data_IF_371624617919
#
_entry.id   IF_371624617919
#
_cell.length_a   1.000
_cell.length_b   1.000
_cell.length_c   1.000
_cell.angle_alpha   90.00
_cell.angle_beta   90.00
_cell.angle_gamma   90.00
#
_symmetry.space_group_name_H-M   'P 1'
#
loop_
_entity.id
_entity.type
_entity.pdbx_description
1 polymer ?
#
# COMPACT_ATOMS: atom_id res chain seq x y z
N UNK A 1 28.66 -23.81 3.18
CA UNK A 1 29.56 -22.98 2.79
C UNK A 1 28.96 -22.77 1.62
N UNK A 2 28.64 -22.07 1.17
CA UNK A 2 28.62 -21.29 -0.60
C UNK A 2 28.43 -19.63 -0.65
N UNK A 3 29.63 -19.40 -0.84
CA UNK A 3 30.14 -18.18 -0.82
C UNK A 3 29.84 -17.77 -2.17
N UNK A 4 28.54 -16.85 -2.50
CA UNK A 4 28.72 -15.84 -4.13
C UNK A 4 29.39 -14.48 -3.60
N UNK A 5 29.92 -14.46 -4.53
CA UNK A 5 30.74 -12.28 -4.85
C UNK A 5 30.06 -11.71 -5.56
N UNK A 6 29.87 -10.81 -4.51
CA UNK A 6 28.66 -9.88 -5.73
C UNK A 6 30.28 -9.31 -6.15
N UNK A 7 29.89 -9.19 -7.85
CA UNK A 7 30.60 -8.40 -8.64
C UNK A 7 29.77 -7.10 -8.61
N UNK A 8 30.07 -5.29 -8.08
CA UNK A 8 29.67 -4.55 -8.60
C UNK A 8 30.02 -3.72 -9.45
N UNK A 9 29.62 -3.91 -10.76
CA UNK A 9 29.62 -2.79 -11.90
C UNK A 9 29.59 -1.61 -11.61
N UNK A 10 29.89 -0.52 -11.67
CA UNK A 10 29.98 0.75 -11.53
C UNK A 10 29.98 1.13 -12.82
N UNK A 11 28.88 1.38 -13.60
CA UNK A 11 28.86 2.65 -14.85
C UNK A 11 28.81 3.73 -14.82
N UNK A 12 29.29 4.81 -15.43
CA UNK A 12 29.49 6.29 -15.21
C UNK A 12 28.63 6.93 -16.03
N UNK A 13 28.49 8.10 -15.18
CA UNK A 13 27.78 9.82 -15.62
C UNK A 13 27.76 9.87 -16.74
N UNK A 14 27.10 10.15 -17.24
CA UNK A 14 27.18 11.25 -19.03
C UNK A 14 27.14 12.57 -18.16
N UNK A 15 28.53 13.12 -18.77
CA UNK A 15 29.19 14.34 -18.58
C UNK A 15 28.12 15.51 -19.14
N UNK A 16 28.30 16.77 -19.11
CA UNK A 16 27.50 17.98 -19.75
C UNK A 16 28.45 18.37 -20.28
N UNK A 17 28.12 18.92 -22.02
CA UNK A 17 28.59 19.36 -22.91
C UNK A 17 28.10 21.00 -23.16
N UNK A 18 28.71 21.73 -22.70
CA UNK A 18 28.49 22.87 -23.16
C UNK A 18 28.77 23.46 -24.16
N UNK A 19 27.78 23.71 -25.22
CA UNK A 19 27.86 24.50 -26.67
C UNK A 19 27.40 25.93 -26.40
N UNK A 20 29.01 26.81 -26.13
CA UNK A 20 28.71 27.93 -26.65
C UNK A 20 28.87 28.35 -28.51
N UNK A 21 28.21 28.85 -29.03
CA UNK A 21 28.08 29.35 -30.61
C UNK A 21 27.36 30.82 -30.54
N UNK A 22 28.58 31.87 -30.45
CA UNK A 22 28.45 32.84 -30.95
C UNK A 22 29.01 33.26 -32.69
N UNK A 23 27.89 33.83 -33.36
CA UNK A 23 28.85 34.50 -34.63
C UNK A 23 27.74 36.02 -34.81
N UNK A 24 28.16 36.69 -33.81
CA UNK A 24 28.25 38.21 -34.76
C UNK A 24 28.79 37.48 -36.19
N UNK A 25 27.80 39.28 -37.90
CA UNK A 25 27.71 40.50 -37.39
C UNK A 25 26.73 40.33 -39.02
N UNK A 26 26.59 41.42 -39.17
CA UNK A 26 26.30 42.49 -40.54
C UNK A 26 24.82 42.48 -40.66
N UNK A 27 23.96 44.09 -40.72
CA UNK A 27 24.48 45.62 -40.47
C UNK A 27 23.85 46.32 -41.76
N UNK A 28 23.71 47.31 -41.76
CA UNK A 28 22.60 48.31 -42.25
C UNK A 28 21.46 48.01 -41.42
N UNK A 29 20.93 49.46 -40.56
CA UNK A 29 21.33 50.83 -40.66
C UNK A 29 20.30 51.89 -40.37
N UNK A 30 20.46 52.04 -39.04
CA UNK A 30 19.90 53.92 -38.95
C UNK A 30 18.26 54.20 -38.78
N UNK A 31 18.00 54.54 -37.77
CA UNK A 31 17.74 56.17 -37.35
C UNK A 31 17.68 55.95 -36.23
N UNK A 32 18.03 57.29 -35.40
CA UNK A 32 17.85 58.58 -34.11
C UNK A 32 16.56 58.57 -33.87
N UNK A 33 15.58 58.83 -32.55
CA UNK A 33 15.49 59.61 -31.69
C UNK A 33 14.66 59.84 -30.66
N UNK A 34 15.21 59.61 -29.27
CA UNK A 34 15.15 59.96 -28.03
C UNK A 34 13.78 61.20 -28.33
N UNK A 35 12.95 61.46 -27.17
CA UNK A 35 13.59 62.32 -26.16
C UNK A 35 12.62 61.61 -25.18
N UNK A 36 13.38 61.75 -23.67
CA UNK A 36 12.49 61.34 -22.30
C UNK A 36 12.18 62.07 -22.31
N UNK A 37 10.54 61.80 -21.20
CA UNK A 37 10.26 62.59 -19.85
C UNK A 37 9.21 62.05 -19.31
N UNK A 38 8.96 61.93 -17.94
CA UNK A 38 7.90 62.31 -17.06
C UNK A 38 6.81 61.09 -16.87
N UNK A 39 7.06 60.20 -15.52
CA UNK A 39 6.10 60.00 -14.39
C UNK A 39 4.71 60.96 -14.71
N UNK A 40 4.20 59.71 -13.97
CA UNK A 40 2.67 59.76 -12.81
C UNK A 40 1.72 60.89 -13.39
N UNK A 41 0.38 60.99 -13.91
CA UNK A 41 -0.68 60.71 -13.01
C UNK A 41 -1.81 60.15 -13.35
N UNK A 42 -2.95 59.90 -12.57
CA UNK A 42 -4.11 58.84 -13.28
C UNK A 42 -5.13 59.09 -13.98
N UNK A 43 -5.94 57.98 -14.19
CA UNK A 43 -6.82 57.96 -14.85
C UNK A 43 -7.26 57.86 -16.69
N UNK A 44 -7.65 56.32 -16.99
CA UNK A 44 -8.07 55.96 -18.03
C UNK A 44 -9.54 56.54 -19.29
N UNK A 45 -7.99 56.31 -20.05
CA UNK A 45 -8.74 55.51 -21.40
C UNK A 45 -7.96 55.19 -21.99
N UNK A 46 -7.59 53.77 -21.78
CA UNK A 46 -7.46 52.85 -23.06
C UNK A 46 -8.38 52.91 -23.81
N UNK A 47 -7.82 53.88 -25.37
CA UNK A 47 -8.43 54.02 -26.62
C UNK A 47 -9.78 52.59 -26.73
N UNK A 48 -11.08 53.00 -26.26
CA UNK A 48 -11.81 51.89 -26.39
C UNK A 48 -12.06 51.10 -27.65
N UNK A 49 -11.16 51.85 -29.10
CA UNK A 49 -10.64 51.17 -30.24
C UNK A 49 -9.93 50.30 -30.01
N UNK A 50 -8.47 50.25 -29.30
CA UNK A 50 -7.52 49.44 -29.51
C UNK A 50 -7.77 48.54 -28.12
N UNK A 51 -8.75 48.37 -26.93
CA UNK A 51 -8.94 47.31 -26.43
C UNK A 51 -10.04 46.64 -27.33
N UNK A 52 -11.39 47.17 -27.89
CA UNK A 52 -11.65 46.48 -29.04
C UNK A 52 -11.41 45.50 -29.58
N UNK A 53 -9.86 46.03 -30.15
CA UNK A 53 -9.06 45.02 -31.28
C UNK A 53 -8.27 44.26 -30.49
N UNK A 54 -7.83 44.37 -29.32
CA UNK A 54 -7.37 43.05 -28.13
C UNK A 54 -8.05 42.35 -28.20
N UNK A 55 -8.96 42.49 -27.80
CA UNK A 55 -10.29 41.84 -27.03
C UNK A 55 -10.81 40.77 -28.42
N UNK A 56 -11.17 41.42 -29.50
CA UNK A 56 -11.26 40.51 -30.58
C UNK A 56 -10.39 39.95 -31.12
N UNK A 57 -8.81 40.51 -30.85
CA UNK A 57 -7.48 39.28 -31.19
C UNK A 57 -7.41 38.15 -30.42
N UNK A 58 -7.72 38.48 -28.99
CA UNK A 58 -8.02 37.48 -28.45
C UNK A 58 -8.90 36.33 -28.22
N UNK A 59 -9.95 36.69 -28.72
CA UNK A 59 -11.07 35.62 -28.93
C UNK A 59 -10.75 35.48 -30.16
N UNK A 60 -10.23 35.92 -31.10
CA UNK A 60 -10.19 34.88 -32.79
C UNK A 60 -9.05 33.94 -32.44
N UNK A 61 -7.98 34.38 -31.68
CA UNK A 61 -7.22 33.24 -31.28
C UNK A 61 -7.55 32.32 -30.46
N UNK A 62 -8.58 32.27 -29.03
CA UNK A 62 -9.78 31.48 -28.37
C UNK A 62 -10.42 30.37 -29.31
N UNK A 63 -11.14 31.37 -30.29
CA UNK A 63 -12.15 30.69 -31.19
C UNK A 63 -11.61 29.75 -32.01
N UNK A 64 -10.12 30.24 -32.61
CA UNK A 64 -9.46 29.38 -33.32
C UNK A 64 -8.70 28.20 -32.69
N UNK A 65 -8.66 27.89 -31.52
CA UNK A 65 -7.94 27.30 -30.61
C UNK A 65 -9.29 26.28 -30.33
N UNK A 66 -10.44 26.85 -30.08
CA UNK A 66 -11.44 26.10 -29.75
C UNK A 66 -12.42 25.15 -30.89
N UNK A 67 -12.07 25.72 -32.08
CA UNK A 67 -12.26 25.20 -33.24
C UNK A 67 -11.37 24.00 -33.90
N UNK A 68 -9.95 24.03 -33.40
CA UNK A 68 -8.90 23.18 -33.57
C UNK A 68 -9.42 21.97 -32.20
N UNK A 69 -9.79 22.17 -31.14
CA UNK A 69 -9.98 21.18 -30.89
C UNK A 69 -11.77 20.06 -30.92
N UNK A 70 -12.29 21.15 -31.12
CA UNK A 70 -14.07 20.60 -31.79
C UNK A 70 -13.57 19.64 -32.66
N UNK A 71 -12.56 20.54 -33.69
CA UNK A 71 -12.38 19.57 -35.10
C UNK A 71 -12.21 18.17 -33.98
N UNK A 72 -11.20 17.25 -33.80
CA UNK A 72 -10.82 16.66 -33.29
C UNK A 72 -11.26 15.72 -32.20
N UNK A 73 -12.57 16.45 -31.65
CA UNK A 73 -13.39 15.88 -30.69
C UNK A 73 -15.06 15.14 -31.73
N UNK A 74 -14.68 16.33 -33.04
CA UNK A 74 -16.08 15.35 -34.54
C UNK A 74 -15.47 14.29 -34.97
N UNK A 75 -13.86 13.82 -34.51
CA UNK A 75 -13.44 12.73 -35.63
C UNK A 75 -13.44 11.68 -34.25
N UNK A 76 -13.81 11.87 -32.75
CA UNK A 76 -14.15 10.89 -31.52
C UNK A 76 -15.56 10.55 -31.74
N UNK A 77 -16.42 11.84 -31.89
CA UNK A 77 -17.66 11.70 -31.59
C UNK A 77 -18.55 10.67 -32.56
N UNK A 78 -18.24 10.83 -34.39
CA UNK A 78 -18.48 9.88 -35.18
C UNK A 78 -18.94 8.36 -35.32
N UNK A 79 -17.92 7.94 -33.93
CA UNK A 79 -17.41 6.62 -33.52
C UNK A 79 -18.67 6.09 -32.59
N UNK A 80 -19.88 6.14 -32.44
CA UNK A 80 -20.60 5.72 -31.67
C UNK A 80 -20.83 4.49 -31.15
N UNK A 81 -19.12 3.67 -31.35
CA UNK A 81 -19.31 1.80 -31.70
C UNK A 81 -17.56 1.84 -31.35
N UNK A 82 -16.88 3.34 -30.96
CA UNK A 82 -15.50 3.05 -30.73
C UNK A 82 -14.99 2.25 -29.30
N UNK A 83 -14.25 1.52 -29.46
CA UNK A 83 -13.80 0.55 -28.00
C UNK A 83 -13.50 1.99 -27.35
N UNK A 84 -13.37 1.77 -26.18
CA UNK A 84 -13.27 2.70 -25.11
C UNK A 84 -11.59 3.31 -25.42
N UNK A 85 -11.88 4.96 -25.25
CA UNK A 85 -10.86 5.76 -25.99
C UNK A 85 -9.67 4.92 -25.20
N UNK A 86 -8.45 4.83 -25.81
CA UNK A 86 -7.11 4.23 -25.30
C UNK A 86 -6.52 5.36 -24.74
N UNK A 87 -6.67 5.62 -23.36
CA UNK A 87 -6.10 6.65 -22.61
C UNK A 87 -4.34 6.22 -22.89
N UNK A 88 -3.56 7.56 -23.11
CA UNK A 88 -2.30 7.73 -23.75
C UNK A 88 -1.25 7.34 -22.14
N UNK A 89 0.10 6.46 -22.42
CA UNK A 89 0.41 6.15 -21.56
C UNK A 89 0.66 7.06 -20.63
N UNK A 90 1.30 8.42 -21.00
CA UNK A 90 1.66 9.60 -19.95
C UNK A 90 0.40 9.80 -19.04
N UNK A 91 -0.88 9.97 -19.95
CA UNK A 91 -1.90 10.06 -19.23
C UNK A 91 -2.35 9.33 -18.05
N UNK A 92 -2.29 8.32 -17.80
CA UNK A 92 -2.29 6.79 -17.14
C UNK A 92 -1.34 7.07 -16.07
N UNK A 93 0.00 7.20 -16.48
CA UNK A 93 1.07 7.48 -15.65
C UNK A 93 1.14 9.14 -14.64
N UNK A 94 0.91 9.72 -15.34
CA UNK A 94 -0.05 10.88 -14.79
C UNK A 94 -0.74 10.39 -13.25
N UNK A 95 -1.91 10.13 -13.81
CA UNK A 95 -3.13 9.58 -12.47
C UNK A 95 -2.44 9.08 -11.92
N UNK A 96 -1.59 7.20 -12.33
CA UNK A 96 -1.19 6.77 -11.11
C UNK A 96 -0.22 7.64 -10.15
N UNK A 97 0.76 8.26 -10.71
CA UNK A 97 1.97 9.18 -9.52
C UNK A 97 1.00 10.09 -8.72
N UNK A 98 -0.02 10.45 -9.10
CA UNK A 98 -0.94 11.39 -8.45
C UNK A 98 -1.46 10.67 -7.39
N UNK A 99 -2.15 9.82 -7.77
CA UNK A 99 -2.52 8.68 -6.96
C UNK A 99 -2.05 8.15 -5.91
N UNK A 100 -0.28 7.89 -6.16
CA UNK A 100 0.67 7.15 -5.61
C UNK A 100 1.43 8.02 -4.33
N UNK A 101 0.96 9.55 -4.48
CA UNK A 101 1.66 10.57 -3.77
C UNK A 101 0.82 11.09 -3.03
N UNK A 102 -0.82 10.65 -3.13
CA UNK A 102 -1.59 11.17 -2.58
C UNK A 102 -1.61 10.09 -1.47
N UNK A 103 -1.82 8.62 -1.67
CA UNK A 103 -1.43 7.71 -0.84
C UNK A 103 -0.45 7.73 0.43
N UNK A 104 1.00 8.35 -0.09
CA UNK A 104 1.84 8.59 0.30
C UNK A 104 2.08 9.84 1.60
N UNK A 105 0.95 10.82 1.16
CA UNK A 105 1.12 11.86 2.39
C UNK A 105 -0.08 11.17 2.75
N UNK A 106 -1.17 10.67 2.97
CA UNK A 106 -1.95 10.04 3.76
C UNK A 106 -1.68 9.56 4.39
N UNK A 107 -0.28 8.56 4.19
CA UNK A 107 0.22 7.48 5.19
C UNK A 107 1.19 8.23 6.28
N UNK A 108 2.16 9.35 5.75
CA UNK A 108 2.79 10.26 6.57
C UNK A 108 1.81 11.16 7.24
N UNK A 109 0.88 11.30 7.04
CA UNK A 109 -0.03 12.06 7.85
C UNK A 109 -0.43 11.69 9.07
N UNK A 110 -1.23 10.17 9.02
CA UNK A 110 -1.10 9.55 9.83
C UNK A 110 -0.39 9.33 10.84
N UNK A 111 1.49 9.20 10.48
CA UNK A 111 2.30 8.75 10.78
C UNK A 111 2.67 9.63 12.21
N UNK A 112 2.60 11.16 11.68
CA UNK A 112 2.62 12.18 12.10
C UNK A 112 1.62 12.51 13.17
N UNK A 113 0.55 12.18 13.04
CA UNK A 113 -0.58 12.61 13.88
C UNK A 113 -0.35 11.13 15.12
N UNK A 114 -0.38 10.08 14.73
CA UNK A 114 0.19 9.33 15.74
C UNK A 114 1.48 9.62 16.82
N UNK A 115 2.88 10.36 16.53
CA UNK A 115 3.75 10.86 16.97
C UNK A 115 3.17 12.19 17.68
N UNK A 116 2.44 12.82 17.49
CA UNK A 116 1.72 13.77 18.08
C UNK A 116 0.67 13.98 19.13
N UNK A 117 0.14 12.75 18.94
CA UNK A 117 -0.97 12.31 19.83
C UNK A 117 -0.86 12.67 21.17
N UNK A 118 -1.75 13.76 21.62
CA UNK A 118 -2.08 13.32 22.67
C UNK A 118 -3.34 13.24 23.38
N UNK A 119 -3.69 12.09 24.10
CA UNK A 119 -4.36 11.36 24.82
C UNK A 119 -6.10 12.30 25.04
N UNK A 120 -7.04 12.48 23.70
CA UNK A 120 -8.12 12.81 23.72
C UNK A 120 -8.62 13.35 22.47
N UNK A 121 -7.84 13.34 21.29
CA UNK A 121 -8.34 14.06 19.88
C UNK A 121 -9.04 13.16 19.14
N UNK A 122 -9.86 13.55 19.11
CA UNK A 122 -11.80 12.87 18.25
C UNK A 122 -11.03 12.14 16.37
N UNK A 123 -9.76 12.62 16.11
CA UNK A 123 -9.21 12.13 14.95
C UNK A 123 -8.83 10.18 15.22
N UNK A 124 -9.73 9.81 14.05
CA UNK A 124 -10.16 8.11 13.48
C UNK A 124 -8.73 7.86 12.96
N UNK A 125 -7.83 7.10 13.20
CA UNK A 125 -6.93 6.55 12.52
C UNK A 125 -7.32 5.62 11.64
N UNK A 126 -8.41 4.70 12.16
CA UNK A 126 -8.71 3.71 11.63
C UNK A 126 -9.96 3.81 10.31
N UNK A 127 -10.66 5.06 10.34
CA UNK A 127 -11.45 5.23 9.04
C UNK A 127 -10.09 5.60 7.94
N UNK A 128 -9.39 6.25 8.39
CA UNK A 128 -8.82 7.10 7.43
C UNK A 128 -7.71 5.51 6.92
N UNK A 129 -6.95 4.86 7.59
CA UNK A 129 -6.66 3.28 7.02
C UNK A 129 -7.37 3.15 6.03
N UNK A 130 -8.85 2.72 6.91
CA UNK A 130 -9.44 1.80 5.45
C UNK A 130 -9.56 2.83 4.59
N UNK A 131 -9.83 4.15 4.14
CA UNK A 131 -10.25 5.01 2.96
C UNK A 131 -8.87 4.77 2.52
N UNK A 132 -7.32 4.77 2.88
CA UNK A 132 -6.24 4.40 2.00
C UNK A 132 -6.40 2.87 1.63
N UNK A 133 -6.47 2.07 2.23
CA UNK A 133 -6.73 0.61 2.02
C UNK A 133 -8.04 0.14 0.14
N UNK A 134 -9.17 1.08 0.31
CA UNK A 134 -9.53 1.76 -1.11
C UNK A 134 -8.86 2.37 -2.05
N UNK A 135 -7.91 3.84 -1.65
CA UNK A 135 -7.78 3.93 -2.64
C UNK A 135 -6.16 3.42 -3.36
N UNK A 136 -5.80 1.95 -2.47
CA UNK A 136 -4.34 1.16 -3.03
C UNK A 136 -5.57 0.06 -3.77
N UNK A 137 -6.73 0.13 -3.22
CA UNK A 137 -7.78 -1.07 -4.39
C UNK A 137 -8.14 -0.51 -5.72
N UNK A 138 -8.64 1.07 -5.47
CA UNK A 138 -8.75 1.72 -6.93
C UNK A 138 -7.75 1.94 -7.74
N UNK A 139 -6.31 2.10 -7.51
CA UNK A 139 -5.04 2.18 -8.29
C UNK A 139 -5.05 0.79 -8.34
N UNK A 140 -4.79 -0.35 -7.77
CA UNK A 140 -4.63 -1.54 -8.37
C UNK A 140 -5.85 -1.88 -9.64
N UNK A 141 -7.01 -1.90 -9.37
CA UNK A 141 -8.10 -1.81 -10.41
C UNK A 141 -7.61 -0.77 -11.39
N UNK A 142 -7.39 0.63 -11.85
CA UNK A 142 -6.50 0.95 -12.77
C UNK A 142 -5.63 0.49 -13.18
N UNK A 143 -4.43 -0.31 -12.66
CA UNK A 143 -3.17 -0.92 -13.32
C UNK A 143 -4.03 -1.94 -14.18
N UNK A 144 -5.14 -2.68 -13.68
CA UNK A 144 -5.73 -3.95 -13.70
C UNK A 144 -6.17 -3.48 -15.88
N UNK A 145 -6.89 -2.53 -15.29
CA UNK A 145 -8.03 -2.19 -16.42
C UNK A 145 -7.16 -1.49 -17.96
N UNK A 146 -5.97 -0.97 -17.31
CA UNK A 146 -5.37 -0.39 -18.63
C UNK A 146 -3.49 -1.30 -18.53
N UNK A 147 -3.58 -2.51 -18.13
CA UNK A 147 -2.59 -3.45 -18.13
C UNK A 147 -2.08 -3.82 -19.76
N UNK A 148 -3.45 -3.88 -20.67
CA UNK A 148 -3.68 -4.69 -22.06
C UNK A 148 -2.26 -3.49 -23.26
N UNK A 149 -2.56 -2.42 -22.59
CA UNK A 149 -2.05 -1.20 -23.72
C UNK A 149 -0.37 -0.68 -23.09
N UNK A 150 -0.40 -1.27 -21.99
CA UNK A 150 0.89 -0.66 -21.01
C UNK A 150 1.99 -0.97 -21.59
N UNK A 151 3.35 -1.14 -22.31
CA UNK A 151 4.47 -1.36 -21.77
C UNK A 151 4.50 -2.51 -20.87
N UNK A 152 5.37 -3.50 -20.53
CA UNK A 152 5.92 -4.56 -19.51
C UNK A 152 6.60 -3.97 -18.26
N UNK A 153 7.57 -3.28 -18.84
CA UNK A 153 7.90 -2.18 -17.73
C UNK A 153 7.56 -1.31 -17.05
N UNK A 154 6.29 -0.84 -17.50
CA UNK A 154 5.41 -0.02 -16.67
C UNK A 154 4.40 -0.75 -15.83
N UNK A 155 4.13 -1.91 -16.09
CA UNK A 155 3.21 -2.74 -15.62
C UNK A 155 4.01 -2.88 -14.01
N UNK A 156 4.69 -3.93 -14.73
CA UNK A 156 5.81 -4.50 -12.85
C UNK A 156 6.30 -3.34 -12.57
N UNK A 157 6.24 -2.01 -12.71
CA UNK A 157 7.21 -0.82 -11.80
C UNK A 157 5.38 -0.32 -11.34
N UNK A 158 4.26 -0.34 -11.80
CA UNK A 158 2.98 -0.21 -10.84
C UNK A 158 2.68 -0.93 -10.30
N UNK A 159 2.37 -1.96 -10.40
CA UNK A 159 2.17 -3.46 -9.82
C UNK A 159 3.47 -3.41 -8.41
N UNK A 160 4.68 -3.12 -8.74
CA UNK A 160 5.99 -3.38 -7.63
C UNK A 160 5.72 -2.07 -6.56
N UNK A 161 5.05 -0.42 -7.00
CA UNK A 161 4.44 0.21 -6.21
C UNK A 161 3.69 0.21 -5.57
N UNK A 162 2.44 -0.40 -5.96
CA UNK A 162 1.12 -0.67 -5.29
C UNK A 162 1.54 -2.17 -4.10
N UNK A 163 2.70 -3.08 -4.27
CA UNK A 163 2.96 -4.10 -3.09
C UNK A 163 3.97 -3.25 -2.03
N UNK A 164 4.70 -2.05 -2.22
CA UNK A 164 5.35 -1.24 -1.34
C UNK A 164 4.41 -0.31 -0.83
N UNK A 165 3.65 0.15 -1.42
CA UNK A 165 1.81 1.06 -0.34
C UNK A 165 1.60 0.11 0.19
N UNK A 166 1.13 -0.97 0.12
CA UNK A 166 0.49 -2.37 0.54
C UNK A 166 1.41 -2.65 2.25
N UNK A 167 2.42 -2.69 2.13
CA UNK A 167 3.31 -3.05 3.22
C UNK A 167 3.50 -1.94 4.31
N UNK A 168 4.04 -0.14 3.87
CA UNK A 168 3.76 0.47 4.21
C UNK A 168 1.67 1.13 4.93
N UNK A 169 0.88 0.49 4.16
CA UNK A 169 -0.47 0.82 4.89
C UNK A 169 0.09 -0.17 6.45
N UNK A 170 0.62 -1.72 6.43
CA UNK A 170 0.50 -2.55 7.03
C UNK A 170 1.34 -2.38 8.34
N UNK A 171 2.53 -1.58 7.98
CA UNK A 171 3.34 -1.08 8.74
C UNK A 171 2.21 0.23 9.56
N UNK A 172 2.01 0.67 9.09
CA UNK A 172 1.27 2.02 9.80
C UNK A 172 -0.08 1.16 10.25
N UNK A 173 -0.91 0.57 10.24
CA UNK A 173 -1.91 -0.33 10.98
C UNK A 173 -0.94 -1.18 12.11
N UNK A 174 -0.55 -1.66 11.89
CA UNK A 174 0.34 -2.33 13.35
C UNK A 174 0.98 -0.96 14.34
N UNK A 175 1.12 -0.13 14.21
CA UNK A 175 1.04 1.34 14.47
C UNK A 175 0.08 1.52 15.65
N UNK A 176 -0.92 2.09 14.86
CA UNK A 176 -2.59 2.43 15.31
C UNK A 176 -3.01 1.50 15.70
N UNK A 177 -3.07 0.51 15.35
CA UNK A 177 -3.75 -0.67 16.26
C UNK A 177 -2.59 -1.75 16.99
N UNK A 178 -2.44 -1.18 18.47
CA UNK A 178 -1.02 -1.97 19.47
C UNK A 178 -1.63 -3.21 19.51
N UNK A 179 -0.90 -3.74 18.80
CA UNK A 179 -1.09 -5.84 18.60
C UNK A 179 -1.39 -5.65 20.50
N UNK A 180 -2.64 -5.96 21.28
CA UNK A 180 -2.77 -6.44 22.57
C UNK A 180 -1.72 -7.09 22.82
N UNK A 181 -0.24 -6.86 23.74
CA UNK A 181 0.56 -7.29 24.10
C UNK A 181 -0.20 -8.56 25.12
N UNK A 182 -0.52 -9.47 24.94
CA UNK A 182 -1.57 -10.52 26.14
C UNK A 182 -0.63 -9.77 27.45
N UNK A 183 -1.14 -8.69 28.51
CA UNK A 183 -1.04 -8.70 29.48
C UNK A 183 -1.44 -9.74 30.49
N UNK A 184 -0.35 -10.53 30.83
CA UNK A 184 -1.09 -11.70 31.52
C UNK A 184 -1.37 -10.94 33.45
N UNK A 185 -2.54 -10.44 33.30
CA UNK A 185 -3.13 -9.59 34.42
C UNK A 185 -2.33 -10.77 35.67
N UNK A 186 -1.56 -10.52 36.49
CA UNK A 186 -0.80 -10.67 37.48
C UNK A 186 -2.09 -10.48 38.94
N UNK A 187 -2.70 -11.71 39.03
CA UNK A 187 -3.33 -11.54 40.17
C UNK A 187 -2.30 -11.68 41.48
N UNK A 188 -2.01 -10.50 41.82
CA UNK A 188 -1.80 -10.00 43.23
C UNK A 188 -2.39 -10.89 44.45
N UNK A 189 -1.93 -11.92 45.07
CA UNK A 189 -2.37 -12.33 45.81
C UNK A 189 -1.95 -11.72 46.96
N UNK A 190 -2.92 -10.82 47.63
CA UNK A 190 -3.13 -10.46 49.15
C UNK A 190 -3.18 -11.14 50.11
N UNK A 191 -1.99 -12.11 50.74
CA UNK A 191 -2.20 -12.75 51.85
C UNK A 191 -2.34 -11.61 52.95
N UNK A 192 -3.64 -11.78 53.97
CA UNK A 192 -3.49 -11.71 54.77
C UNK A 192 -2.76 -12.92 55.34
N UNK A 193 -1.43 -12.44 56.75
CA UNK A 193 -0.87 -13.21 57.70
C UNK A 193 -1.36 -12.15 58.88
N UNK A 194 -1.54 -13.06 59.84
CA UNK A 194 -1.41 -14.15 61.09
C UNK A 194 -2.49 -14.07 62.20
N UNK A 195 -2.43 -14.95 63.18
CA UNK A 195 -1.88 -16.03 63.39
C UNK A 195 -2.89 -16.68 64.25
N UNK A 196 -2.98 -18.11 64.44
CA UNK A 196 -3.18 -19.37 65.51
C UNK A 196 -3.36 -20.26 65.08
N UNK A 197 -2.47 -21.51 65.34
CA UNK A 197 -1.89 -22.79 65.20
C UNK A 197 -3.09 -23.80 65.95
N UNK A 198 -2.99 -25.12 65.14
CA UNK A 198 -3.63 -26.60 66.06
C UNK A 198 -3.00 -27.69 64.95
N UNK A 199 -2.16 -28.38 65.21
CA UNK A 199 -2.22 -29.66 64.61
C UNK A 199 -3.06 -30.45 64.33
N UNK A 200 -2.18 -31.00 62.83
CA UNK A 200 -2.03 -32.40 62.83
C UNK A 200 -2.05 -32.69 61.08
N UNK A 201 -0.75 -33.08 61.41
CA UNK A 201 -0.43 -34.37 60.17
C UNK A 201 -1.07 -34.74 59.41
N UNK A 202 -0.64 -34.82 57.58
CA UNK A 202 0.94 -35.44 57.44
C UNK A 202 1.48 -35.18 56.30
N UNK A 203 2.87 -34.55 56.22
CA UNK A 203 3.53 -34.46 55.23
C UNK A 203 3.15 -35.25 53.75
N UNK A 204 3.81 -34.90 52.57
CA UNK A 204 4.68 -34.42 52.40
C UNK A 204 5.33 -34.39 50.61
N UNK A 205 4.51 -34.14 49.80
CA UNK A 205 5.65 -32.99 49.23
C UNK A 205 6.60 -33.27 48.14
N UNK A 206 6.90 -33.67 46.93
CA UNK A 206 7.43 -33.05 46.60
C UNK A 206 7.77 -33.30 45.18
N UNK A 207 6.89 -32.31 43.87
CA UNK A 207 8.27 -32.39 42.61
C UNK A 207 8.24 -33.26 41.63
N UNK A 208 7.57 -33.06 40.49
CA UNK A 208 8.42 -32.64 38.88
C UNK A 208 7.26 -31.99 38.19
N UNK A 209 7.37 -30.50 37.75
CA UNK A 209 6.97 -30.63 36.74
C UNK A 209 5.54 -30.17 36.10
N UNK A 210 4.68 -29.33 36.27
CA UNK A 210 3.23 -29.11 35.27
C UNK A 210 3.98 -28.28 34.38
N UNK A 211 4.44 -29.45 33.38
CA UNK A 211 4.67 -28.83 31.82
C UNK A 211 3.49 -28.99 30.74
N UNK A 212 2.37 -28.41 31.57
CA UNK A 212 1.11 -28.42 31.02
C UNK A 212 0.29 -27.20 30.29
N UNK A 213 1.12 -26.32 29.74
CA UNK A 213 0.46 -25.53 29.41
C UNK A 213 1.08 -25.23 27.86
N UNK A 214 1.67 -26.30 27.37
CA UNK A 214 1.57 -25.78 25.96
C UNK A 214 1.02 -26.51 25.20
N UNK A 215 -0.21 -27.54 25.66
CA UNK A 215 -0.90 -28.07 24.74
C UNK A 215 -2.71 -28.26 24.94
N UNK A 216 -2.79 -26.72 25.52
CA UNK A 216 -4.46 -26.63 25.58
C UNK A 216 -5.04 -26.11 24.48
N UNK A 217 -3.94 -25.87 23.50
CA UNK A 217 -4.15 -25.62 21.44
C UNK A 217 -4.83 -26.87 21.05
N UNK A 218 -3.92 -27.56 21.50
CA UNK A 218 -4.15 -28.90 20.62
C UNK A 218 -5.73 -29.84 21.05
N UNK A 219 -6.18 -29.45 21.77
CA UNK A 219 -7.39 -29.94 22.46
C UNK A 219 -8.78 -29.59 21.84
N UNK A 220 -8.25 -28.55 20.67
CA UNK A 220 -9.38 -27.90 19.99
C UNK A 220 -9.14 -28.32 18.78
N UNK A 221 -8.13 -28.74 18.17
CA UNK A 221 -7.79 -29.27 16.75
C UNK A 221 -8.24 -30.71 16.89
N UNK A 222 -9.07 -30.99 15.80
CA UNK A 222 -9.74 -32.75 15.51
C UNK A 222 -8.27 -33.80 15.70
N UNK A 223 -8.40 -34.92 15.94
CA UNK A 223 -7.45 -35.38 15.45
C UNK A 223 -7.64 -36.59 16.56
N UNK A 224 -6.40 -37.85 16.43
CA UNK A 224 -6.71 -39.04 17.52
C UNK A 224 -5.43 -39.12 18.37
N UNK A 225 -6.38 -38.51 19.29
CA UNK A 225 -5.04 -38.72 20.50
C UNK A 225 -5.38 -39.67 21.67
N UNK A 226 -4.33 -39.99 22.58
CA UNK A 226 -4.29 -41.13 23.66
C UNK A 226 -4.81 -42.21 23.08
N UNK A 227 -4.55 -43.09 22.32
CA UNK A 227 -5.49 -44.17 21.70
C UNK A 227 -4.26 -45.41 22.06
N UNK A 228 -4.37 -46.28 22.20
CA UNK A 228 -4.04 -47.58 22.60
C UNK A 228 -4.18 -49.20 21.68
N UNK A 229 -3.78 -49.90 20.99
CA UNK A 229 -3.78 -51.06 20.30
C UNK A 229 -5.08 -50.74 19.70
N UNK A 230 -5.31 -49.88 18.98
CA UNK A 230 -6.79 -49.51 18.12
C UNK A 230 -6.19 -49.11 16.56
N UNK A 231 -7.37 -49.45 15.37
CA UNK A 231 -6.95 -49.19 14.26
C UNK A 231 -8.00 -48.29 14.07
N UNK A 232 -7.10 -47.15 13.36
CA UNK A 232 -7.53 -45.57 13.36
C UNK A 232 -7.92 -45.27 11.56
N UNK A 233 -9.37 -45.43 11.27
CA UNK A 233 -9.43 -44.47 10.11
C UNK A 233 -10.07 -43.46 9.56
N UNK A 234 -8.99 -42.61 8.94
CA UNK A 234 -10.07 -41.19 8.54
C UNK A 234 -10.00 -41.23 6.96
N UNK A 235 -10.82 -41.08 6.54
CA UNK A 235 -10.98 -40.40 5.32
C UNK A 235 -11.26 -38.59 4.79
N UNK A 236 -10.46 -38.12 4.04
CA UNK A 236 -10.41 -36.80 3.91
C UNK A 236 -10.95 -36.89 2.00
N UNK A 237 -12.71 -36.27 2.28
CA UNK A 237 -13.56 -35.85 1.18
C UNK A 237 -13.06 -34.70 0.31
N UNK A 238 -13.15 -34.79 -0.85
CA UNK A 238 -12.90 -33.22 -1.62
C UNK A 238 -13.88 -32.10 -1.76
N UNK A 239 -14.99 -32.85 -1.28
CA UNK A 239 -16.56 -31.54 -0.91
C UNK A 239 -16.25 -31.02 0.33
N UNK A 240 -15.50 -30.93 1.16
CA UNK A 240 -15.32 -30.45 2.28
C UNK A 240 -14.36 -29.10 2.09
N UNK A 241 -14.76 -28.69 1.13
CA UNK A 241 -14.17 -27.11 0.39
C UNK A 241 -14.46 -25.60 0.92
N UNK A 242 -15.43 -26.61 1.83
CA UNK A 242 -16.54 -24.99 3.45
C UNK A 242 -15.68 -25.07 4.04
N UNK A 243 -14.38 -24.66 4.30
CA UNK A 243 -13.78 -24.05 5.17
C UNK A 243 -13.38 -24.60 6.87
N UNK A 244 -13.04 -26.30 6.37
CA UNK A 244 -11.84 -26.42 7.31
C UNK A 244 -10.59 -26.85 6.65
N UNK A 245 -9.68 -26.25 6.45
CA UNK A 245 -8.42 -26.48 6.13
C UNK A 245 -8.35 -26.93 7.42
N UNK A 246 -8.57 -27.58 8.28
CA UNK A 246 -8.18 -27.75 9.58
C UNK A 246 -7.12 -28.64 9.74
N UNK A 247 -6.04 -28.08 11.01
CA UNK A 247 -4.94 -29.54 11.35
C UNK A 247 -5.61 -30.14 11.70
N UNK A 248 -5.13 -31.79 11.24
CA UNK A 248 -5.46 -32.91 12.04
C UNK A 248 -4.24 -33.86 12.75
N UNK A 249 -4.22 -33.90 14.14
CA UNK A 249 -3.17 -34.01 14.66
C UNK A 249 -3.28 -35.57 14.98
N UNK A 250 -2.22 -35.76 15.47
CA UNK A 250 -2.01 -37.33 15.87
C UNK A 250 -0.97 -37.37 17.20
N UNK A 251 -1.77 -37.85 18.14
CA UNK A 251 -0.72 -37.58 19.72
C UNK A 251 -1.02 -38.82 20.44
N UNK A 252 0.54 -39.47 21.33
CA UNK A 252 -0.02 -39.90 22.59
C UNK A 252 -0.51 -41.71 21.99
N UNK A 253 -0.45 -41.92 20.49
CA UNK A 253 -0.96 -43.77 20.19
C UNK A 253 0.19 -43.86 20.42
N UNK A 254 -0.25 -45.44 20.84
CA UNK A 254 0.58 -46.53 21.93
C UNK A 254 0.02 -47.83 20.77
N UNK A 255 0.86 -48.31 20.42
CA UNK A 255 0.60 -50.02 19.45
C UNK A 255 -0.40 -49.39 18.37
N UNK A 256 -0.90 -48.50 18.20
CA UNK A 256 -2.28 -48.17 17.26
C UNK A 256 -1.81 -47.74 15.33
N UNK A 257 -2.55 -48.88 14.63
CA UNK A 257 -2.46 -48.56 13.19
C UNK A 257 -3.39 -47.67 12.80
N UNK A 258 -2.99 -46.44 11.63
CA UNK A 258 -3.51 -44.88 11.18
C UNK A 258 -3.39 -45.45 9.99
N UNK A 259 -4.67 -45.28 9.31
CA UNK A 259 -4.88 -45.26 7.90
C UNK A 259 -5.58 -44.28 7.94
N UNK A 260 -4.87 -43.07 7.01
CA UNK A 260 -5.47 -41.38 6.10
C UNK A 260 -5.51 -41.72 5.17
N UNK A 261 -6.65 -41.93 4.58
CA UNK A 261 -7.55 -41.50 2.72
C UNK A 261 -7.70 -40.78 2.59
N UNK A 262 -7.24 -40.33 0.96
CA UNK A 262 -7.48 -38.38 0.49
C UNK A 262 -6.45 -37.81 -0.09
N UNK A 263 -6.75 -36.67 -0.13
CA UNK A 263 -5.47 -35.81 -0.50
C UNK A 263 -5.60 -35.15 1.07
N UNK A 264 -4.69 -34.87 1.72
CA UNK A 264 -3.97 -34.14 2.47
C UNK A 264 -2.66 -33.74 2.54
N UNK A 265 -1.78 -32.74 3.29
CA UNK A 265 -0.75 -32.55 3.29
C UNK A 265 -0.33 -32.40 4.77
N UNK A 266 0.62 -33.32 5.21
CA UNK A 266 0.96 -33.66 6.39
C UNK A 266 2.49 -32.91 6.75
N UNK A 267 2.63 -32.59 8.10
CA UNK A 267 3.62 -32.75 8.40
C UNK A 267 3.99 -33.80 9.52
N UNK A 268 5.29 -34.31 10.16
CA UNK A 268 5.20 -35.45 10.99
C UNK A 268 6.60 -34.40 11.85
N UNK A 269 6.25 -34.79 13.34
CA UNK A 269 7.11 -34.15 14.58
C UNK A 269 7.68 -35.48 14.44
N UNK A 270 8.83 -36.03 14.55
CA UNK A 270 9.04 -37.00 15.81
C UNK A 270 10.52 -36.40 16.65
#
# INVERSE_FOLDING_TARGET
MFSFLFTSAQEPEPELSRGTGEMEENGLGSNDSNPETTTTSDNTAVDPSLQRKHTAMLERLSNRHHSRLAGKTVLDSTTLNAPPSFESTQSFLSKFSQSKVYIESCLSQIHQQQENQIPGSDSNPKTDIEKISLSISDLEKLVAENSYFLPSYEVRTCLKNIADLKQSLDDVTSLVIPKKKFSFKNKSSKKPTNPVPNDAVSEKNQNAGPDKLRFKHLSVLPGFRDKENEVLVKEFDKSDTHGQNGEFTLSGLRDCEVRLKGLFKGTVYG
#
